data_IF_837704677523
#
_entry.id   IF_837704677523
#
_cell.length_a   1.000
_cell.length_b   1.000
_cell.length_c   1.000
_cell.angle_alpha   90.00
_cell.angle_beta   90.00
_cell.angle_gamma   90.00
#
_symmetry.space_group_name_H-M   'P 1'
#
loop_
_entity.id
_entity.type
_entity.pdbx_description
1 polymer ?
#
# COMPACT_ATOMS: atom_id res chain seq x y z
N UNK A 1 -6.51 20.50 28.98
CA UNK A 1 -8.04 20.74 28.33
C UNK A 1 -8.67 20.77 26.86
N UNK A 2 -7.51 19.75 26.32
CA UNK A 2 -7.41 19.49 24.90
C UNK A 2 -7.88 17.32 25.07
N UNK A 3 -7.75 16.98 26.30
CA UNK A 3 -8.40 15.66 26.23
C UNK A 3 -10.01 15.06 26.42
N UNK A 4 -10.56 16.33 25.99
CA UNK A 4 -11.91 16.38 25.84
C UNK A 4 -12.45 15.97 24.43
N UNK A 5 -11.84 17.12 23.46
CA UNK A 5 -12.46 16.86 22.13
C UNK A 5 -12.09 15.73 21.09
N UNK A 6 -10.73 15.33 21.53
CA UNK A 6 -10.23 13.79 21.08
C UNK A 6 -11.60 12.47 20.89
N UNK A 7 -12.12 12.40 21.93
CA UNK A 7 -12.94 11.61 22.20
C UNK A 7 -14.56 11.83 21.59
N UNK A 8 -15.18 12.88 20.75
CA UNK A 8 -16.18 12.90 20.34
C UNK A 8 -15.73 12.94 18.81
N UNK A 9 -14.58 12.78 18.11
CA UNK A 9 -14.00 12.50 16.76
C UNK A 9 -14.08 11.32 16.42
N UNK A 10 -13.55 10.17 17.23
CA UNK A 10 -13.44 8.56 17.26
C UNK A 10 -14.43 7.74 18.41
N UNK A 11 -15.04 6.61 17.02
CA UNK A 11 -15.32 5.91 17.87
C UNK A 11 -14.15 4.59 17.92
N UNK A 12 -13.87 3.88 19.68
CA UNK A 12 -13.01 3.30 19.67
C UNK A 12 -13.95 2.02 19.45
N UNK A 13 -13.72 0.85 18.52
CA UNK A 13 -13.79 -0.41 17.98
C UNK A 13 -12.80 -1.17 18.77
N UNK A 14 -12.95 -2.50 19.09
CA UNK A 14 -12.42 -3.85 19.91
C UNK A 14 -10.76 -3.49 19.47
N UNK A 15 -9.79 -3.90 20.15
CA UNK A 15 -8.88 -4.00 20.10
C UNK A 15 -8.32 -5.58 19.74
N UNK A 16 -7.67 -5.96 18.67
CA UNK A 16 -7.11 -7.10 18.29
C UNK A 16 -5.35 -7.45 18.50
N UNK A 17 -5.18 -8.48 18.64
CA UNK A 17 -3.43 -8.97 19.42
C UNK A 17 -3.60 -9.95 18.44
N UNK A 18 -2.59 -10.12 17.08
CA UNK A 18 -2.13 -11.37 16.58
C UNK A 18 -1.20 -12.51 17.37
N UNK A 19 -0.41 -11.51 18.19
CA UNK A 19 0.69 -12.46 18.83
C UNK A 19 1.21 -11.45 19.88
N UNK A 20 1.46 -12.49 21.17
CA UNK A 20 1.86 -11.70 22.60
C UNK A 20 2.80 -11.30 22.62
N UNK A 21 4.00 -11.60 21.06
CA UNK A 21 5.33 -11.02 20.38
C UNK A 21 5.30 -10.12 19.68
N UNK A 22 6.29 -9.14 19.72
CA UNK A 22 6.29 -8.44 18.21
C UNK A 22 6.34 -9.32 16.69
N UNK A 23 5.37 -8.51 15.94
CA UNK A 23 5.31 -8.99 14.90
C UNK A 23 5.74 -7.53 14.05
N UNK A 24 6.53 -7.26 13.23
CA UNK A 24 7.19 -6.51 12.46
C UNK A 24 6.40 -6.40 11.66
N UNK A 25 5.32 -5.94 11.42
CA UNK A 25 3.96 -5.50 10.39
C UNK A 25 4.61 -4.66 9.46
N UNK A 26 4.80 -5.18 7.87
CA UNK A 26 5.22 -4.59 7.20
C UNK A 26 4.80 -4.15 5.69
N UNK A 27 3.18 -4.53 6.25
CA UNK A 27 2.31 -4.16 4.63
C UNK A 27 0.56 -4.62 5.64
N UNK A 28 -0.45 -4.35 5.05
CA UNK A 28 -1.60 -4.40 5.15
C UNK A 28 -2.80 -4.27 4.15
N UNK A 29 -3.68 -4.76 4.13
CA UNK A 29 -4.74 -4.61 2.94
C UNK A 29 -5.73 -5.61 3.77
N UNK A 30 -7.02 -4.53 3.33
CA UNK A 30 -8.58 -5.12 3.58
C UNK A 30 -9.20 -6.08 1.95
N UNK A 31 -10.19 -7.12 2.74
CA UNK A 31 -10.47 -7.73 1.57
C UNK A 31 -11.20 -8.89 2.13
N UNK A 32 -12.42 -8.96 1.59
CA UNK A 32 -13.39 -10.31 1.69
C UNK A 32 -12.80 -11.38 1.12
N UNK A 33 -11.92 -12.59 2.11
CA UNK A 33 -10.95 -13.11 2.21
C UNK A 33 -12.05 -14.73 1.99
N UNK A 34 -12.92 -14.29 3.03
CA UNK A 34 -14.00 -15.69 3.10
C UNK A 34 -15.69 -15.86 2.26
N UNK A 35 -15.78 -14.42 1.88
CA UNK A 35 -16.90 -14.05 0.72
C UNK A 35 -18.31 -13.93 1.54
N UNK A 36 -18.16 -13.19 2.43
CA UNK A 36 -19.38 -12.94 3.21
C UNK A 36 -19.64 -11.33 2.67
N UNK A 37 -18.89 -10.63 2.07
CA UNK A 37 -18.87 -9.22 1.55
C UNK A 37 -18.55 -8.15 3.11
N UNK A 38 -18.05 -9.20 4.20
CA UNK A 38 -17.43 -8.39 5.23
C UNK A 38 -15.84 -7.84 4.60
N UNK A 39 -15.19 -6.99 5.11
CA UNK A 39 -14.02 -6.63 5.21
C UNK A 39 -13.01 -7.45 5.91
N UNK A 40 -12.09 -8.27 5.62
CA UNK A 40 -11.67 -8.94 6.51
C UNK A 40 -9.72 -7.80 6.63
N UNK A 41 -8.82 -8.05 7.51
CA UNK A 41 -7.52 -7.78 7.60
C UNK A 41 -6.43 -8.77 7.19
N UNK A 42 -5.79 -8.34 6.53
CA UNK A 42 -4.55 -9.12 5.98
C UNK A 42 -3.17 -8.96 6.29
N UNK A 43 -2.48 -9.46 6.62
CA UNK A 43 -1.10 -8.15 7.43
C UNK A 43 -0.24 -9.24 6.40
N UNK A 44 1.17 -8.85 6.10
CA UNK A 44 2.24 -9.30 5.91
C UNK A 44 3.04 -8.81 6.83
N UNK A 45 4.06 -10.02 7.57
CA UNK A 45 4.70 -9.52 8.47
C UNK A 45 6.08 -10.40 8.94
N UNK A 46 6.72 -10.10 9.63
CA UNK A 46 8.10 -10.82 10.25
C UNK A 46 8.64 -10.24 11.11
N UNK A 47 9.73 -11.14 11.96
CA UNK A 47 10.32 -10.99 13.04
C UNK A 47 9.89 -11.62 14.41
N UNK A 48 8.53 -12.84 14.18
CA UNK A 48 8.46 -14.12 14.93
C UNK A 48 8.67 -15.35 13.90
N UNK A 49 10.21 -15.69 14.10
CA UNK A 49 10.47 -16.99 13.95
C UNK A 49 9.34 -17.93 13.24
N UNK A 50 8.51 -18.02 14.26
CA UNK A 50 7.68 -19.02 14.49
C UNK A 50 6.45 -18.41 13.46
N UNK A 51 5.86 -17.26 12.83
CA UNK A 51 5.26 -16.84 12.80
C UNK A 51 4.97 -15.86 11.20
N UNK A 52 6.02 -15.23 10.46
CA UNK A 52 6.76 -14.66 9.79
C UNK A 52 6.01 -15.89 8.27
N UNK A 53 5.24 -14.37 7.60
CA UNK A 53 4.72 -14.68 6.54
C UNK A 53 3.19 -13.70 6.62
N UNK A 54 1.86 -14.10 6.53
CA UNK A 54 0.74 -13.50 5.91
C UNK A 54 0.03 -14.16 7.19
N UNK A 55 -1.09 -13.27 8.18
CA UNK A 55 -2.19 -13.77 8.46
C UNK A 55 -3.41 -13.38 8.39
N UNK A 56 -4.39 -13.61 7.75
CA UNK A 56 -5.61 -13.24 7.99
C UNK A 56 -6.16 -13.46 9.35
N UNK A 57 -7.24 -12.74 9.55
CA UNK A 57 -8.29 -11.81 10.73
C UNK A 57 -9.36 -12.07 10.15
N UNK A 58 -10.36 -12.64 9.95
CA UNK A 58 -11.74 -12.19 9.25
C UNK A 58 -12.38 -11.60 10.15
N UNK A 59 -13.14 -10.64 9.41
CA UNK A 59 -14.31 -9.72 10.04
C UNK A 59 -15.50 -10.62 10.48
N UNK A 60 -16.00 -10.60 11.86
CA UNK A 60 -17.00 -11.36 12.11
C UNK A 60 -18.21 -10.47 12.45
N UNK A 61 -18.70 -9.61 11.85
CA UNK A 61 -19.59 -8.22 12.36
C UNK A 61 -18.59 -7.26 13.33
N UNK A 62 -19.52 -6.77 13.79
CA UNK A 62 -19.09 -5.18 14.73
C UNK A 62 -18.64 -5.20 15.99
N UNK A 63 -17.64 -6.50 16.75
CA UNK A 63 -16.99 -6.38 17.58
C UNK A 63 -16.41 -7.57 17.92
N UNK A 64 -15.95 -8.69 16.64
CA UNK A 64 -15.02 -9.50 16.51
C UNK A 64 -14.59 -9.75 15.41
N UNK A 65 -13.06 -10.27 15.52
CA UNK A 65 -12.44 -10.74 14.62
C UNK A 65 -12.40 -12.28 14.83
N UNK A 66 -11.52 -13.01 13.82
CA UNK A 66 -11.32 -14.37 14.15
C UNK A 66 -9.54 -14.35 14.80
N UNK A 67 -9.78 -15.72 15.03
CA UNK A 67 -8.24 -15.73 15.70
C UNK A 67 -7.40 -15.71 15.03
N UNK A 68 -6.53 -15.17 14.18
CA UNK A 68 -5.12 -15.36 12.75
C UNK A 68 -5.48 -16.44 12.40
N UNK A 69 -5.45 -16.54 10.87
CA UNK A 69 -4.79 -17.43 10.02
C UNK A 69 -3.74 -16.95 9.68
N UNK A 70 -2.66 -18.05 9.88
CA UNK A 70 -1.12 -17.88 9.53
C UNK A 70 -0.58 -18.95 8.42
N UNK A 71 -0.37 -18.10 7.55
CA UNK A 71 0.85 -18.70 6.26
C UNK A 71 2.00 -18.57 5.90
N UNK A 72 2.74 -19.51 6.53
CA UNK A 72 4.41 -19.33 6.55
C UNK A 72 4.24 -19.22 4.82
N UNK A 73 5.33 -18.13 4.44
CA UNK A 73 6.13 -18.12 2.67
C UNK A 73 7.34 -18.78 2.45
N UNK A 74 7.53 -19.62 1.11
CA UNK A 74 8.25 -19.52 0.80
C UNK A 74 10.09 -19.35 1.58
N UNK A 75 9.94 -18.29 2.16
CA UNK A 75 11.10 -17.37 2.68
C UNK A 75 10.72 -16.56 3.81
N UNK A 76 12.09 -15.99 3.87
CA UNK A 76 11.57 -15.10 5.49
C UNK A 76 10.65 -14.00 5.56
N UNK A 77 9.95 -13.58 6.13
CA UNK A 77 9.04 -12.48 5.84
C UNK A 77 8.20 -12.21 5.05
N UNK A 78 7.03 -11.67 5.04
CA UNK A 78 6.31 -10.41 3.69
C UNK A 78 6.76 -9.40 4.11
N UNK A 79 6.89 -8.68 3.47
CA UNK A 79 7.39 -7.07 3.57
C UNK A 79 6.54 -6.41 2.16
N UNK A 80 5.68 -6.84 1.46
CA UNK A 80 4.68 -6.20 0.73
C UNK A 80 3.65 -7.19 0.35
N UNK A 81 2.36 -6.78 0.33
CA UNK A 81 1.17 -7.74 0.21
C UNK A 81 0.43 -6.69 -0.77
N UNK A 82 -0.16 -7.62 -1.83
CA UNK A 82 -1.30 -7.11 -2.67
C UNK A 82 -2.19 -8.45 -2.83
N UNK A 83 -3.90 -7.91 -2.97
CA UNK A 83 -4.88 -9.01 -3.22
C UNK A 83 -5.58 -8.83 -4.39
N UNK A 84 -5.48 -10.08 -5.07
CA UNK A 84 -6.75 -9.93 -6.07
C UNK A 84 -6.99 -11.58 -6.68
N UNK A 85 -8.03 -11.49 -7.43
CA UNK A 85 -8.14 -12.91 -8.39
C UNK A 85 -7.11 -13.39 -9.27
N UNK A 86 -6.08 -13.95 -9.18
CA UNK A 86 -5.39 -14.14 -9.94
C UNK A 86 -5.73 -15.37 -11.09
N UNK A 87 -6.26 -16.42 -10.44
CA UNK A 87 -7.19 -17.13 -11.10
C UNK A 87 -8.52 -17.52 -11.90
N UNK A 88 -9.61 -16.09 -11.37
CA UNK A 88 -10.37 -15.76 -11.89
C UNK A 88 -11.93 -16.86 -11.41
N UNK A 89 -11.32 -17.49 -10.30
CA UNK A 89 -12.60 -18.42 -9.43
C UNK A 89 -13.59 -17.15 -8.63
N UNK A 90 -13.01 -15.61 -8.36
CA UNK A 90 -14.31 -14.36 -8.16
C UNK A 90 -13.83 -14.91 -6.27
N UNK A 91 -12.80 -14.97 -5.65
CA UNK A 91 -12.06 -14.91 -4.41
C UNK A 91 -10.81 -14.31 -4.52
N UNK A 92 -10.54 -13.37 -3.35
CA UNK A 92 -9.61 -13.11 -3.27
C UNK A 92 -8.21 -14.14 -3.32
N UNK A 93 -6.98 -13.80 -3.76
CA UNK A 93 -5.73 -14.15 -3.49
C UNK A 93 -4.93 -13.26 -3.43
N UNK A 94 -3.24 -13.94 -2.71
CA UNK A 94 -2.70 -12.72 -2.07
C UNK A 94 -0.97 -13.38 -3.04
N UNK A 95 -0.59 -11.49 -3.16
CA UNK A 95 0.73 -11.48 -3.92
C UNK A 95 1.37 -11.17 -2.53
N UNK A 96 2.72 -11.80 -2.39
CA UNK A 96 3.59 -11.58 -1.00
C UNK A 96 4.89 -11.04 -1.53
N UNK A 97 5.92 -10.27 -1.26
CA UNK A 97 7.02 -10.18 -1.46
C UNK A 97 7.66 -10.70 -0.17
N UNK A 98 8.59 -12.18 -0.33
CA UNK A 98 9.49 -12.36 0.53
C UNK A 98 10.68 -12.08 0.21
N UNK A 99 11.47 -12.36 1.48
CA UNK A 99 12.98 -11.70 2.06
C UNK A 99 13.55 -13.20 2.35
N UNK A 100 14.99 -13.44 1.55
CA UNK A 100 15.83 -14.48 1.44
C UNK A 100 16.73 -14.18 2.61
N UNK A 101 17.04 -15.68 3.42
CA UNK A 101 18.66 -15.30 3.93
C UNK A 101 19.73 -15.19 3.81
N UNK A 102 19.59 -14.99 1.98
CA UNK A 102 20.34 -14.74 1.18
C UNK A 102 20.62 -13.03 1.11
N UNK A 103 19.63 -12.27 1.45
CA UNK A 103 19.03 -11.04 1.23
C UNK A 103 18.17 -10.70 -0.24
N UNK A 104 18.85 -12.04 -0.83
CA UNK A 104 17.09 -11.81 -2.31
C UNK A 104 15.66 -12.01 -2.04
N UNK A 105 15.20 -10.80 -2.52
CA UNK A 105 13.73 -11.33 -2.52
C UNK A 105 13.14 -11.96 -3.64
N UNK A 106 12.09 -12.21 -2.92
CA UNK A 106 11.05 -13.24 -4.38
C UNK A 106 9.88 -13.03 -4.13
N UNK A 107 8.28 -13.36 -4.96
CA UNK A 107 7.40 -13.21 -4.97
C UNK A 107 6.96 -14.69 -4.68
N UNK A 108 5.83 -14.61 -3.50
CA UNK A 108 4.80 -15.91 -3.15
C UNK A 108 3.37 -15.49 -3.98
N UNK A 109 2.82 -16.71 -4.35
CA UNK A 109 0.96 -16.12 -4.38
C UNK A 109 0.64 -17.12 -4.00
N UNK A 110 -0.53 -16.93 -3.29
CA UNK A 110 -1.11 -17.90 -2.30
C UNK A 110 -2.74 -17.75 -2.92
N UNK A 111 -3.20 -19.01 -3.16
CA UNK A 111 -4.62 -18.79 -3.70
C UNK A 111 -5.71 -19.08 -2.82
N UNK A 112 -6.63 -18.23 -3.09
CA UNK A 112 -8.08 -18.01 -1.65
C UNK A 112 -8.56 -19.53 -2.62
N UNK A 113 -8.80 -19.93 -1.15
CA UNK A 113 -9.19 -21.72 -1.01
C UNK A 113 -11.37 -21.31 -0.34
N UNK A 114 -11.56 -20.08 -0.28
CA UNK A 114 -13.16 -19.79 0.38
C UNK A 114 -13.02 -20.41 0.88
N UNK A 115 -12.33 -21.41 2.21
CA UNK A 115 -12.37 -21.99 3.63
C UNK A 115 -11.72 -21.15 4.21
N UNK A 116 -12.13 -19.94 4.34
CA UNK A 116 -11.63 -18.81 5.62
C UNK A 116 -9.88 -18.54 5.55
N UNK A 117 -9.42 -18.03 4.43
CA UNK A 117 -8.46 -17.92 3.71
C UNK A 117 -7.52 -18.95 2.91
N UNK A 118 -6.04 -18.49 2.49
CA UNK A 118 -5.22 -18.97 1.20
C UNK A 118 -5.04 -20.59 1.43
N UNK A 119 -4.80 -20.62 0.40
CA UNK A 119 -3.48 -22.16 -0.43
C UNK A 119 -2.73 -22.30 0.15
N UNK A 120 -1.86 -23.36 0.10
CA UNK A 120 -0.23 -23.28 0.16
C UNK A 120 0.10 -21.96 -1.04
N UNK A 121 1.67 -21.31 -0.34
CA UNK A 121 2.00 -20.14 -0.78
C UNK A 121 3.21 -21.03 -2.24
N UNK A 122 2.76 -20.47 -3.36
CA UNK A 122 3.40 -20.64 -4.59
C UNK A 122 4.63 -19.47 -5.13
N UNK A 123 6.00 -19.97 -5.15
CA UNK A 123 6.97 -19.42 -5.34
C UNK A 123 6.82 -18.66 -7.13
N UNK A 124 6.26 -17.45 -7.81
CA UNK A 124 6.49 -17.05 -8.83
C UNK A 124 7.74 -16.55 -9.65
N UNK A 125 8.57 -15.89 -8.51
CA UNK A 125 9.55 -15.31 -8.75
C UNK A 125 11.15 -15.38 -8.22
N UNK A 126 11.55 -16.01 -8.56
CA UNK A 126 12.81 -16.17 -7.57
C UNK A 126 13.62 -15.06 -7.84
N UNK A 127 14.24 -14.95 -6.75
CA UNK A 127 16.19 -13.93 -6.87
C UNK A 127 15.44 -12.35 -7.75
N UNK A 128 14.80 -11.55 -7.48
CA UNK A 128 14.53 -10.12 -8.06
C UNK A 128 14.74 -9.15 -7.46
N UNK A 129 15.18 -9.01 -5.99
CA UNK A 129 15.66 -7.92 -5.39
C UNK A 129 14.25 -7.03 -5.71
N UNK A 130 13.28 -7.72 -5.14
CA UNK A 130 11.88 -6.74 -5.49
C UNK A 130 12.00 -5.90 -4.25
N UNK A 131 11.35 -4.33 -4.12
CA UNK A 131 11.88 -2.92 -3.64
C UNK A 131 9.92 -2.80 -4.05
N UNK A 132 8.90 -3.14 -4.63
CA UNK A 132 7.80 -2.87 -4.67
C UNK A 132 7.13 -4.02 -5.42
N UNK A 133 5.74 -3.98 -5.21
CA UNK A 133 5.03 -4.79 -5.91
C UNK A 133 3.35 -3.55 -5.96
N UNK A 134 3.01 -3.98 -7.55
CA UNK A 134 1.80 -3.56 -7.97
C UNK A 134 0.91 -4.88 -8.73
N UNK A 135 -0.44 -4.27 -8.53
CA UNK A 135 -1.44 -5.49 -9.37
C UNK A 135 -2.20 -4.48 -10.30
N UNK A 136 -2.71 -5.02 -11.53
CA UNK A 136 -3.15 -4.32 -12.66
C UNK A 136 -3.60 -4.98 -13.26
N UNK A 137 -4.19 -4.27 -14.91
CA UNK A 137 -4.45 -4.99 -15.92
C UNK A 137 -3.56 -4.23 -17.14
N UNK A 138 -2.58 -4.34 -17.44
CA UNK A 138 -1.09 -3.84 -18.08
C UNK A 138 -1.49 -4.02 -19.64
N UNK A 139 -2.02 -4.90 -20.04
CA UNK A 139 -1.98 -5.49 -21.69
C UNK A 139 -3.85 -5.31 -21.87
N UNK A 140 -4.75 -4.97 -20.92
CA UNK A 140 -6.18 -5.03 -21.36
C UNK A 140 -6.39 -6.44 -21.85
N UNK A 141 -6.06 -7.42 -21.12
CA UNK A 141 -6.42 -9.22 -21.35
C UNK A 141 -7.72 -9.40 -20.25
N UNK A 142 -7.94 -8.37 -19.23
CA UNK A 142 -9.01 -8.65 -18.22
C UNK A 142 -7.94 -9.17 -17.28
N UNK A 143 -7.13 -9.80 -17.50
CA UNK A 143 -6.47 -10.85 -16.30
C UNK A 143 -5.51 -9.86 -15.51
N UNK A 144 -4.90 -10.27 -14.37
CA UNK A 144 -4.52 -9.34 -13.31
C UNK A 144 -3.26 -9.57 -13.44
N UNK A 145 -2.49 -8.75 -13.52
CA UNK A 145 -0.73 -8.59 -13.68
C UNK A 145 -0.01 -8.11 -12.60
N UNK A 146 1.11 -8.61 -12.23
CA UNK A 146 2.17 -7.89 -11.48
C UNK A 146 3.01 -7.30 -11.84
N UNK A 147 3.38 -5.53 -11.61
CA UNK A 147 4.51 -5.04 -11.73
C UNK A 147 5.53 -5.66 -10.63
N UNK A 148 6.37 -5.25 -10.83
CA UNK A 148 7.52 -5.47 -9.87
C UNK A 148 8.70 -4.62 -10.16
N UNK A 149 8.70 -3.53 -9.26
CA UNK A 149 9.69 -2.91 -9.04
C UNK A 149 11.15 -3.11 -8.11
N UNK A 150 12.73 -3.36 -8.88
CA UNK A 150 13.41 -3.74 -8.17
C UNK A 150 14.63 -2.85 -8.18
N UNK A 151 15.74 -3.41 -7.72
CA UNK A 151 16.92 -2.78 -7.71
C UNK A 151 17.86 -2.81 -8.62
N UNK A 152 18.29 -2.08 -9.47
CA UNK A 152 19.47 -2.21 -11.02
C UNK A 152 21.04 -2.73 -10.28
N UNK A 153 21.42 -3.67 -9.94
CA UNK A 153 22.68 -4.16 -10.12
C UNK A 153 22.96 -4.57 -11.53
N UNK A 154 24.01 -4.70 -11.71
CA UNK A 154 24.57 -4.74 -13.23
C UNK A 154 24.01 -5.74 -13.93
N UNK A 155 23.42 -6.04 -14.81
CA UNK A 155 22.21 -6.95 -14.86
C UNK A 155 21.14 -7.24 -14.88
N UNK A 156 20.50 -6.56 -13.84
CA UNK A 156 18.84 -6.84 -13.31
C UNK A 156 18.24 -6.02 -14.03
N UNK A 157 16.87 -6.39 -14.63
CA UNK A 157 15.75 -5.35 -14.98
C UNK A 157 15.18 -4.38 -13.56
N UNK A 158 15.24 -3.20 -13.64
CA UNK A 158 14.90 -2.69 -12.68
C UNK A 158 13.12 -2.18 -12.62
N UNK A 159 12.61 -2.82 -13.72
CA UNK A 159 11.14 -2.92 -13.99
C UNK A 159 10.69 -4.78 -14.46
N UNK A 160 10.01 -5.27 -13.82
CA UNK A 160 9.34 -6.34 -14.40
C UNK A 160 7.62 -6.56 -14.57
N UNK A 161 7.22 -6.90 -15.56
CA UNK A 161 5.94 -7.17 -15.80
C UNK A 161 5.46 -8.83 -15.80
N UNK A 162 4.88 -9.27 -14.57
CA UNK A 162 4.36 -10.50 -14.47
C UNK A 162 2.93 -10.83 -15.00
N UNK A 163 2.26 -10.88 -16.44
CA UNK A 163 1.26 -10.73 -17.05
C UNK A 163 0.89 -12.66 -16.63
N UNK A 164 -0.27 -11.73 -16.12
CA UNK A 164 -1.52 -13.41 -15.23
C UNK A 164 -1.95 -13.88 -17.15
N UNK A 165 -1.93 -15.00 -16.71
CA UNK A 165 -3.27 -16.28 -17.68
C UNK A 165 -4.30 -16.23 -17.11
N UNK A 166 -4.98 -15.66 -16.29
CA UNK A 166 -6.31 -16.25 -15.51
C UNK A 166 -6.01 -17.44 -14.41
N UNK A 167 -5.12 -18.22 -14.66
CA UNK A 167 -5.05 -19.53 -13.70
C UNK A 167 -4.10 -19.40 -12.87
N UNK A 168 -3.67 -18.03 -12.03
CA UNK A 168 -2.45 -18.23 -10.84
C UNK A 168 -1.35 -18.64 -11.36
N UNK A 169 -1.23 -18.26 -12.77
CA UNK A 169 0.79 -18.82 -13.39
C UNK A 169 0.08 -17.24 -14.02
N UNK A 170 2.12 -17.04 -14.38
CA UNK A 170 2.19 -15.57 -15.29
C UNK A 170 3.47 -15.88 -16.45
N UNK A 171 3.65 -14.91 -16.89
CA UNK A 171 4.63 -14.61 -18.13
C UNK A 171 5.71 -13.54 -17.49
N UNK A 172 6.98 -13.71 -17.62
CA UNK A 172 7.81 -12.64 -17.39
C UNK A 172 8.16 -11.70 -18.42
N UNK A 173 8.15 -10.44 -18.37
CA UNK A 173 8.27 -9.04 -19.06
C UNK A 173 9.15 -8.18 -18.45
N UNK A 174 10.83 -8.26 -19.13
CA UNK A 174 11.86 -7.59 -18.42
C UNK A 174 11.66 -5.86 -19.15
N UNK A 175 11.89 -5.02 -18.28
CA UNK A 175 12.57 -3.70 -18.88
C UNK A 175 13.77 -2.97 -18.38
N UNK A 176 14.64 -3.31 -19.54
CA UNK A 176 15.72 -2.73 -19.08
C UNK A 176 15.45 -0.96 -18.73
N UNK A 177 16.82 -1.33 -17.63
CA UNK A 177 17.04 0.49 -17.31
C UNK A 177 18.03 0.82 -16.40
N UNK A 178 19.04 1.55 -16.69
CA UNK A 178 19.85 2.39 -15.56
C UNK A 178 19.33 3.02 -14.19
N UNK A 179 18.50 3.15 -13.48
CA UNK A 179 17.67 2.98 -12.33
C UNK A 179 17.25 1.71 -11.18
N UNK A 180 16.92 1.87 -10.19
CA UNK A 180 16.65 1.50 -9.23
C UNK A 180 14.44 1.98 -8.63
N UNK A 181 13.98 1.00 -8.87
CA UNK A 181 12.40 1.57 -8.61
C UNK A 181 12.43 1.11 -6.95
N UNK A 182 11.45 1.41 -6.50
CA UNK A 182 10.53 1.10 -4.97
C UNK A 182 9.10 1.59 -4.81
N UNK A 183 8.57 1.42 -3.88
CA UNK A 183 7.15 1.91 -3.72
C UNK A 183 6.44 2.25 -5.16
N UNK A 184 5.68 1.17 -5.16
CA UNK A 184 5.04 1.77 -6.89
C UNK A 184 3.20 1.81 -6.70
N UNK A 185 2.54 2.71 -7.38
CA UNK A 185 1.28 3.07 -7.38
C UNK A 185 0.93 2.52 -9.07
N UNK A 186 -0.24 2.23 -9.32
CA UNK A 186 -1.20 2.08 -10.41
C UNK A 186 -2.43 2.64 -10.85
N UNK A 187 -2.53 3.55 -11.84
CA UNK A 187 -3.29 4.12 -12.09
C UNK A 187 -3.42 4.62 -13.37
N UNK A 188 -4.37 4.97 -14.23
CA UNK A 188 -4.79 6.16 -15.25
C UNK A 188 -4.01 7.34 -15.11
N UNK A 189 -2.70 8.11 -15.53
CA UNK A 189 -2.19 9.28 -15.62
C UNK A 189 -2.15 9.75 -16.49
N UNK A 190 -2.45 10.06 -17.57
CA UNK A 190 -2.92 10.75 -19.02
C UNK A 190 -4.24 10.63 -19.41
N UNK A 191 -5.70 9.99 -19.03
CA UNK A 191 -6.82 10.16 -19.02
C UNK A 191 -7.02 8.93 -20.56
N UNK A 192 -6.04 8.03 -20.64
CA UNK A 192 -6.29 7.20 -22.19
C UNK A 192 -6.76 5.89 -21.55
N UNK A 193 -6.89 5.27 -20.71
CA UNK A 193 -7.82 4.21 -19.73
C UNK A 193 -6.55 3.69 -19.75
N UNK A 194 -5.49 3.40 -19.89
CA UNK A 194 -4.54 1.98 -19.70
C UNK A 194 -4.13 2.42 -18.03
N UNK A 195 -4.02 1.02 -17.85
CA UNK A 195 -3.23 1.30 -16.75
C UNK A 195 -1.79 1.74 -16.45
N UNK A 196 -1.51 2.61 -15.89
CA UNK A 196 0.06 3.80 -15.72
C UNK A 196 0.76 2.94 -14.78
N UNK A 197 2.30 3.01 -14.46
CA UNK A 197 2.85 3.10 -12.93
C UNK A 197 3.49 4.24 -12.87
N UNK A 198 2.98 4.50 -11.68
CA UNK A 198 4.03 5.62 -10.78
C UNK A 198 5.25 5.00 -9.60
N UNK A 199 6.48 5.56 -9.68
CA UNK A 199 7.36 4.93 -8.90
C UNK A 199 8.16 5.61 -8.83
N UNK A 200 8.69 5.58 -6.95
CA UNK A 200 9.88 6.09 -6.12
C UNK A 200 11.07 5.52 -7.12
N UNK A 201 11.34 6.27 -7.84
CA UNK A 201 12.99 5.82 -8.66
C UNK A 201 14.15 6.88 -8.48
N UNK A 202 15.30 5.73 -8.19
CA UNK A 202 16.76 6.87 -7.84
C UNK A 202 18.01 6.27 -8.61
N UNK A 203 18.58 6.57 -8.85
CA UNK A 203 19.79 6.10 -10.10
C UNK A 203 20.93 6.34 -8.77
N UNK A 204 21.36 4.58 -9.02
CA UNK A 204 22.70 4.60 -7.99
C UNK A 204 23.78 4.34 -9.17
N UNK A 205 24.75 4.48 -8.27
CA UNK A 205 25.92 4.83 -9.21
C UNK A 205 27.20 4.31 -8.05
N UNK A 206 28.22 3.71 -8.41
CA UNK A 206 29.27 3.21 -7.60
C UNK A 206 29.67 4.49 -7.03
N UNK A 207 29.34 5.87 -6.54
CA UNK A 207 29.74 6.76 -6.28
C UNK A 207 28.62 7.00 -5.19
N UNK A 208 27.34 6.38 -5.14
CA UNK A 208 25.93 6.20 -4.58
C UNK A 208 24.72 7.03 -5.40
N UNK A 209 23.80 7.36 -4.54
CA UNK A 209 22.62 7.86 -4.68
C UNK A 209 22.56 8.93 -5.69
N UNK A 210 22.20 9.18 -6.82
CA UNK A 210 22.36 10.76 -7.58
C UNK A 210 21.43 11.45 -7.33
N UNK A 211 20.24 10.71 -7.74
CA UNK A 211 19.54 11.78 -7.85
C UNK A 211 17.95 10.64 -7.69
N UNK A 212 16.69 11.36 -6.81
CA UNK A 212 15.75 10.87 -6.42
C UNK A 212 13.96 11.74 -7.47
N UNK A 213 13.17 10.68 -7.87
CA UNK A 213 12.48 11.48 -8.84
C UNK A 213 11.22 10.67 -8.16
N UNK A 214 9.92 11.22 -8.48
CA UNK A 214 9.09 10.31 -9.01
C UNK A 214 8.54 10.20 -10.30
N UNK A 215 8.62 9.01 -10.94
CA UNK A 215 8.95 8.67 -11.93
C UNK A 215 7.60 7.99 -12.55
N UNK A 216 6.76 8.15 -13.97
CA UNK A 216 5.59 8.05 -14.44
C UNK A 216 6.01 6.79 -15.73
N UNK A 217 5.33 5.94 -16.00
CA UNK A 217 5.82 4.82 -17.20
C UNK A 217 4.53 4.88 -17.67
N UNK A 218 4.26 5.81 -18.72
CA UNK A 218 2.71 5.92 -19.52
C UNK A 218 3.17 4.20 -20.39
N UNK A 219 1.72 3.69 -20.03
CA UNK A 219 1.75 2.68 -20.67
C UNK A 219 0.98 2.57 -21.59
N UNK A 220 1.11 1.93 -23.34
CA UNK A 220 0.19 2.09 -24.30
C UNK A 220 -1.14 1.23 -24.62
N UNK A 221 -0.86 0.66 -23.29
CA UNK A 221 -2.60 0.01 -23.11
C UNK A 221 -2.11 -1.83 -23.55
N UNK A 222 -1.07 -2.23 -24.13
CA UNK A 222 -0.33 -3.64 -24.45
C UNK A 222 0.58 -3.84 -23.49
N UNK A 223 0.99 -3.40 -22.36
CA UNK A 223 1.83 -3.52 -21.64
C UNK A 223 3.24 -3.10 -21.58
N UNK A 224 3.34 -2.06 -23.05
CA UNK A 224 4.64 -1.43 -23.04
C UNK A 224 4.63 0.08 -22.60
N UNK A 225 5.50 0.27 -22.01
CA UNK A 225 5.94 2.08 -21.59
C UNK A 225 6.83 2.78 -22.75
N UNK A 226 6.69 4.19 -22.33
CA UNK A 226 7.38 4.98 -23.44
C UNK A 226 8.64 4.90 -22.26
N UNK A 227 9.83 6.01 -22.55
CA UNK A 227 10.73 6.75 -22.01
C UNK A 227 10.09 7.14 -20.35
N UNK A 228 10.21 6.58 -18.99
CA UNK A 228 9.74 7.05 -18.10
C UNK A 228 9.86 8.65 -18.08
N UNK A 229 8.84 9.50 -17.60
CA UNK A 229 8.71 10.88 -17.55
C UNK A 229 9.10 10.97 -15.92
N UNK A 230 10.13 11.76 -16.09
CA UNK A 230 10.95 11.66 -14.37
C UNK A 230 10.44 13.10 -13.95
N UNK A 231 9.69 13.43 -12.13
CA UNK A 231 9.77 14.35 -11.80
C UNK A 231 10.81 14.09 -10.56
N UNK A 232 11.89 15.08 -10.79
CA UNK A 232 13.07 15.37 -9.60
C UNK A 232 12.51 15.53 -8.25
N UNK A 233 12.96 15.22 -7.37
CA UNK A 233 12.48 15.88 -5.95
C UNK A 233 14.13 15.89 -5.14
N UNK A 234 14.02 16.87 -4.20
CA UNK A 234 15.02 17.57 -4.03
C UNK A 234 14.79 16.70 -2.47
N UNK A 235 14.22 15.85 -1.58
CA UNK A 235 13.91 14.72 -1.09
C UNK A 235 14.61 13.63 -0.93
N UNK A 236 14.88 12.60 0.04
CA UNK A 236 14.79 11.39 -0.01
C UNK A 236 14.65 10.51 0.44
N UNK A 237 14.52 9.42 0.35
CA UNK A 237 13.70 8.29 1.30
C UNK A 237 12.52 8.76 2.00
N UNK A 238 11.38 8.74 0.79
CA UNK A 238 10.05 8.51 1.96
C UNK A 238 9.10 6.97 1.89
N UNK A 239 8.76 7.23 2.41
CA UNK A 239 8.67 5.36 2.68
C UNK A 239 6.86 5.03 1.99
N UNK A 240 6.27 5.63 1.68
CA UNK A 240 5.23 5.38 0.74
C UNK A 240 4.58 6.39 -0.16
N UNK A 241 3.46 5.52 -1.27
CA UNK A 241 2.63 6.53 -1.98
C UNK A 241 1.55 6.06 -2.52
N UNK A 242 0.59 7.40 -2.59
CA UNK A 242 -0.58 7.05 -2.78
C UNK A 242 -1.25 7.89 -4.09
N UNK A 243 -2.40 7.61 -4.91
CA UNK A 243 -2.66 8.11 -5.93
C UNK A 243 -3.95 8.58 -5.55
N UNK A 244 -4.38 9.99 -6.04
CA UNK A 244 -5.64 10.43 -5.25
C UNK A 244 -6.06 11.70 -6.37
N UNK A 245 -7.58 12.15 -6.85
CA UNK A 245 -7.95 12.95 -7.38
C UNK A 245 -7.89 14.18 -6.13
N UNK A 246 -7.11 14.83 -5.36
CA UNK A 246 -7.37 15.57 -4.46
C UNK A 246 -8.03 16.45 -4.32
N UNK A 247 -8.31 17.09 -5.83
CA UNK A 247 -9.40 18.22 -6.36
C UNK A 247 -10.48 18.14 -7.32
N UNK A 248 -10.44 16.90 -7.60
CA UNK A 248 -11.93 16.65 -8.02
C UNK A 248 -11.99 17.17 -9.50
N UNK A 249 -10.53 17.43 -10.10
CA UNK A 249 -10.56 17.82 -11.50
C UNK A 249 -10.49 16.87 -12.68
N UNK A 250 -10.45 15.46 -12.42
CA UNK A 250 -10.63 13.82 -12.86
C UNK A 250 -9.07 13.56 -13.23
N UNK A 251 -7.87 14.04 -12.85
CA UNK A 251 -6.20 13.80 -13.03
C UNK A 251 -5.69 13.45 -11.53
N UNK A 252 -4.95 12.21 -11.86
CA UNK A 252 -4.16 11.57 -10.51
C UNK A 252 -3.43 12.65 -10.34
N UNK A 253 -3.65 12.64 -8.86
CA UNK A 253 -2.41 13.43 -8.46
C UNK A 253 -1.42 12.51 -7.62
N UNK A 254 -0.63 12.57 -6.89
CA UNK A 254 0.50 11.81 -6.28
C UNK A 254 0.97 11.77 -4.76
N UNK A 255 0.45 11.44 -3.59
CA UNK A 255 0.65 11.71 -2.26
C UNK A 255 1.86 10.74 -1.53
N UNK A 256 2.89 11.77 -1.13
CA UNK A 256 4.21 10.79 -0.46
C UNK A 256 4.48 11.17 0.71
N UNK A 257 4.82 10.47 1.79
CA UNK A 257 4.82 10.44 2.89
C UNK A 257 6.71 11.05 2.97
N UNK A 258 6.98 12.07 3.51
CA UNK A 258 8.23 12.21 3.84
C UNK A 258 8.19 12.26 5.34
N UNK A 259 8.92 11.43 5.83
CA UNK A 259 9.21 11.01 7.05
C UNK A 259 10.24 11.76 8.45
N UNK A 260 10.83 12.54 7.39
CA UNK A 260 11.78 13.48 8.11
C UNK A 260 11.34 14.80 8.41
N UNK A 261 10.27 15.16 7.61
CA UNK A 261 9.58 16.46 7.57
C UNK A 261 8.42 16.34 8.52
N UNK A 262 8.44 15.10 8.78
CA UNK A 262 6.41 14.66 9.37
C UNK A 262 5.75 15.31 8.71
N UNK A 263 5.53 14.75 7.81
CA UNK A 263 4.71 15.40 6.56
C UNK A 263 4.47 14.78 5.35
N UNK A 264 3.41 14.61 4.75
CA UNK A 264 2.81 14.24 3.29
C UNK A 264 3.24 15.53 2.72
N UNK A 265 3.75 15.00 1.38
CA UNK A 265 3.60 16.31 -0.03
C UNK A 265 2.60 15.39 -0.45
N UNK A 266 1.88 16.47 -1.46
CA UNK A 266 0.54 15.77 -2.52
C UNK A 266 1.18 16.73 -3.84
N UNK A 267 1.96 16.17 -5.24
CA UNK A 267 2.12 16.35 -6.33
C UNK A 267 1.08 16.40 -7.34
N UNK A 268 0.40 17.61 -7.59
CA UNK A 268 -0.41 18.01 -8.42
C UNK A 268 -0.28 17.43 -9.89
N UNK A 269 -1.37 16.62 -10.24
CA UNK A 269 -1.87 15.63 -11.68
C UNK A 269 -1.44 16.94 -12.63
N UNK A 270 -0.75 16.90 -13.37
CA UNK A 270 -1.27 17.55 -14.65
C UNK A 270 -2.11 16.89 -15.67
N UNK A 271 -2.36 15.48 -15.78
CA UNK A 271 -3.57 14.34 -16.67
C UNK A 271 -2.57 14.09 -17.70
N UNK A 272 -1.32 14.52 -17.86
CA UNK A 272 -0.42 14.08 -19.02
C UNK A 272 0.95 13.37 -18.61
N UNK A 273 0.89 12.54 -17.36
CA UNK A 273 1.87 12.00 -16.72
C UNK A 273 3.04 12.99 -15.98
N UNK A 274 2.69 13.90 -15.89
CA UNK A 274 3.51 15.20 -15.63
C UNK A 274 2.72 15.91 -13.63
N UNK A 275 4.06 16.35 -13.29
CA UNK A 275 3.26 17.14 -12.17
C UNK A 275 3.40 18.51 -11.99
N UNK A 276 2.81 19.54 -11.52
CA UNK A 276 2.58 21.04 -11.07
C UNK A 276 2.99 20.95 -9.48
N UNK A 277 1.79 21.68 -9.17
CA UNK A 277 2.06 22.49 -7.66
C UNK A 277 2.40 21.29 -6.91
N UNK A 278 2.98 21.55 -5.50
CA UNK A 278 3.56 20.57 -4.51
C UNK A 278 2.87 21.15 -3.29
N UNK A 279 1.71 20.88 -2.79
CA UNK A 279 1.61 20.93 -1.66
C UNK A 279 1.92 19.96 -0.30
N UNK A 280 1.95 20.64 0.77
CA UNK A 280 2.40 19.59 1.91
C UNK A 280 1.68 20.23 3.50
N UNK A 281 1.49 18.57 3.76
CA UNK A 281 0.85 18.72 4.75
C UNK A 281 1.60 18.39 6.14
N UNK A 282 1.81 18.99 7.22
CA UNK A 282 2.16 18.22 8.91
C UNK A 282 1.68 16.47 8.90
N UNK A 283 1.82 15.80 9.63
CA UNK A 283 1.61 14.85 10.12
C UNK A 283 2.23 15.06 11.70
N UNK A 284 2.10 13.90 12.14
CA UNK A 284 2.87 13.11 13.59
C UNK A 284 4.45 12.85 12.94
N UNK A 285 5.16 12.50 13.82
CA UNK A 285 6.23 11.96 13.59
C UNK A 285 6.53 10.84 13.35
N UNK A 286 7.91 10.32 12.10
CA UNK A 286 7.75 9.46 11.84
C UNK A 286 6.62 8.94 10.79
N UNK A 287 6.53 9.36 9.95
CA UNK A 287 5.35 8.41 9.30
C UNK A 287 5.63 7.54 8.32
N UNK A 288 4.92 6.78 8.23
CA UNK A 288 5.09 4.80 7.22
C UNK A 288 4.17 4.62 6.30
N UNK A 289 3.54 4.72 6.86
CA UNK A 289 1.99 4.07 5.98
C UNK A 289 1.05 5.29 5.53
N UNK A 290 0.55 5.40 4.57
CA UNK A 290 -0.63 6.26 4.19
C UNK A 290 -1.79 5.45 4.01
N UNK A 291 -2.97 6.26 3.68
CA UNK A 291 -4.17 5.33 2.96
C UNK A 291 -5.06 7.20 2.56
N UNK A 292 -5.41 7.16 1.45
CA UNK A 292 -6.46 7.80 0.95
C UNK A 292 -8.17 7.71 0.90
N UNK A 293 -8.65 8.59 1.50
CA UNK A 293 -10.32 8.31 1.21
C UNK A 293 -11.28 9.40 1.88
N UNK A 294 -12.38 9.19 1.58
CA UNK A 294 -13.09 10.28 2.03
C UNK A 294 -13.84 9.66 3.41
N UNK A 295 -13.26 10.41 4.10
CA UNK A 295 -13.56 9.88 5.90
C UNK A 295 -14.60 10.18 6.57
N UNK A 296 -14.71 11.47 6.13
CA UNK A 296 -15.34 12.63 6.70
C UNK A 296 -16.79 13.14 6.06
N UNK A 297 -17.01 12.14 4.71
CA UNK A 297 -17.81 11.68 3.71
C UNK A 297 -18.42 13.16 3.12
N UNK A 298 -17.30 14.28 2.65
CA UNK A 298 -17.54 15.49 2.15
C UNK A 298 -17.40 15.89 0.73
N UNK A 299 -16.77 14.44 0.22
CA UNK A 299 -16.99 14.28 -1.20
C UNK A 299 -15.54 14.17 -1.96
N UNK A 300 -14.29 14.54 -0.87
CA UNK A 300 -13.16 14.83 -1.21
C UNK A 300 -12.10 13.93 -0.89
N UNK A 301 -10.97 13.24 -1.43
CA UNK A 301 -10.21 12.34 -0.54
C UNK A 301 -9.50 12.62 0.62
N UNK A 302 -9.29 12.14 1.50
CA UNK A 302 -8.88 12.30 2.47
C UNK A 302 -7.28 11.70 2.58
N UNK A 303 -6.44 12.14 3.57
CA UNK A 303 -5.42 11.36 3.59
C UNK A 303 -5.06 11.10 5.44
N UNK A 304 -4.76 9.55 5.50
CA UNK A 304 -4.66 9.10 7.19
C UNK A 304 -2.85 8.61 7.13
N UNK A 305 -2.60 8.69 7.70
CA UNK A 305 -1.15 8.37 8.10
C UNK A 305 -0.74 7.65 9.31
N UNK A 306 -0.02 6.65 9.41
CA UNK A 306 0.47 5.85 10.67
C UNK A 306 1.95 6.42 10.90
N UNK A 307 1.65 7.01 12.18
CA UNK A 307 3.22 7.83 12.28
C UNK A 307 3.95 7.08 13.75
N UNK A 308 4.40 6.52 13.36
CA UNK A 308 5.44 5.11 14.09
C UNK A 308 5.97 5.81 15.34
N UNK A 309 6.75 6.96 15.09
CA UNK A 309 7.51 7.73 16.25
C UNK A 309 6.65 8.16 16.91
N UNK A 310 5.52 8.72 17.14
CA UNK A 310 4.34 9.22 17.72
C UNK A 310 3.38 8.59 18.80
N UNK A 311 3.30 7.20 17.93
CA UNK A 311 2.62 6.42 18.47
C UNK A 311 0.96 6.83 17.51
N UNK A 312 1.03 7.55 17.08
CA UNK A 312 -0.30 7.94 16.49
C UNK A 312 -0.69 7.35 15.26
N UNK A 313 -2.34 7.86 14.51
CA UNK A 313 -2.48 8.27 13.47
C UNK A 313 -2.80 9.64 13.20
N UNK A 314 -2.47 10.40 12.17
CA UNK A 314 -2.84 11.76 11.86
C UNK A 314 -4.07 11.26 10.42
N UNK A 315 -5.12 11.84 10.85
CA UNK A 315 -6.35 12.21 9.62
C UNK A 315 -6.49 13.75 9.32
N UNK A 316 -6.10 13.65 7.94
CA UNK A 316 -5.70 14.93 7.23
C UNK A 316 -7.15 15.37 6.22
N UNK A 317 -8.40 15.89 6.68
CA UNK A 317 -9.42 16.55 5.85
C UNK A 317 -9.04 17.22 5.16
N UNK A 318 -8.56 17.36 3.62
CA UNK A 318 -8.47 17.76 2.35
C UNK A 318 -9.65 19.26 2.42
N UNK A 319 -10.39 18.59 2.56
CA UNK A 319 -11.57 19.14 1.41
C UNK A 319 -11.72 20.13 0.22
N UNK A 320 -12.72 20.56 -0.10
CA UNK A 320 -12.59 21.25 -1.34
C UNK A 320 -11.83 22.41 -1.83
N UNK A 321 -10.84 22.60 -3.12
CA UNK A 321 -10.20 23.58 -3.45
C UNK A 321 -10.39 24.63 -2.80
N UNK A 322 -9.15 25.67 -2.16
CA UNK A 322 -9.48 26.74 -1.36
C UNK A 322 -9.89 26.58 0.07
N UNK A 323 -10.47 25.26 0.45
CA UNK A 323 -10.28 25.10 1.85
C UNK A 323 -9.02 25.19 2.65
N UNK A 324 -9.06 25.23 4.06
CA UNK A 324 -8.06 24.94 4.81
C UNK A 324 -8.09 23.79 5.37
N UNK A 325 -7.42 22.30 4.83
CA UNK A 325 -6.91 21.51 5.69
C UNK A 325 -6.83 21.29 7.18
N UNK A 326 -7.85 20.61 8.16
CA UNK A 326 -7.89 20.23 9.17
C UNK A 326 -7.30 19.04 9.29
N UNK A 327 -6.62 18.99 10.65
CA UNK A 327 -6.07 17.84 11.28
C UNK A 327 -6.36 17.12 12.76
N UNK A 328 -6.74 16.12 12.48
CA UNK A 328 -6.44 15.45 13.77
C UNK A 328 -5.64 14.20 13.87
N UNK A 329 -5.19 13.90 15.45
CA UNK A 329 -4.54 12.95 15.60
C UNK A 329 -5.02 11.87 16.53
N UNK A 330 -4.83 10.58 16.41
CA UNK A 330 -5.42 9.94 17.16
C UNK A 330 -4.30 8.69 17.98
N UNK A 331 -4.46 9.29 18.91
CA UNK A 331 -3.08 8.33 19.97
C UNK A 331 -3.49 6.75 19.89
N UNK A 332 -2.81 5.65 19.95
CA UNK A 332 -2.94 4.48 19.81
C UNK A 332 -2.38 3.70 20.66
N UNK A 333 -1.49 4.25 21.13
CA UNK A 333 -0.69 3.58 22.80
C UNK A 333 0.35 2.65 22.13
N UNK A 334 0.53 1.92 20.85
CA UNK A 334 1.46 1.03 19.86
C UNK A 334 1.87 1.84 18.88
N UNK A 335 3.18 1.24 18.56
CA UNK A 335 3.99 1.88 17.16
C UNK A 335 3.19 1.60 16.09
N UNK A 336 2.35 2.51 15.18
CA UNK A 336 1.59 1.75 14.15
C UNK A 336 2.38 1.89 13.26
N UNK A 337 2.55 0.42 12.23
CA UNK A 337 3.48 0.36 11.13
C UNK A 337 2.64 0.69 9.76
N UNK A 338 1.49 0.07 9.87
CA UNK A 338 0.57 0.34 8.58
C UNK A 338 -0.85 0.88 9.03
N UNK A 339 -1.18 1.93 7.77
CA UNK A 339 -3.05 2.26 7.98
C UNK A 339 -3.25 1.85 6.32
N UNK A 340 -4.67 1.34 6.78
CA UNK A 340 -5.89 1.05 5.59
C UNK A 340 -7.26 1.66 5.94
N UNK A 341 -7.80 2.02 5.03
CA UNK A 341 -9.34 2.74 5.03
C UNK A 341 -10.47 1.56 4.77
N UNK A 342 -11.76 1.22 4.87
CA UNK A 342 -12.34 0.42 4.84
C UNK A 342 -13.72 -0.01 5.65
N UNK A 343 -14.89 0.34 4.88
CA UNK A 343 -15.84 -0.53 5.43
C UNK A 343 -15.80 -1.45 6.65
N UNK A 344 -15.75 -1.47 7.91
CA UNK A 344 -15.53 -2.40 8.89
C UNK A 344 -16.59 -3.00 9.49
N UNK A 345 -17.66 -1.78 9.65
CA UNK A 345 -18.97 -2.28 10.33
C UNK A 345 -20.20 -2.16 9.80
N UNK A 346 -20.37 -2.22 8.23
CA UNK A 346 -21.04 -2.33 7.37
C UNK A 346 -21.71 -1.15 7.11
N UNK A 347 -21.32 -0.38 7.81
CA UNK A 347 -21.87 1.18 7.14
C UNK A 347 -21.98 1.68 6.35
N UNK A 348 -22.00 3.23 5.63
CA UNK A 348 -22.11 3.76 4.32
C UNK A 348 -20.35 4.28 4.92
N UNK A 349 -19.59 3.98 6.42
CA UNK A 349 -18.22 4.88 5.89
C UNK A 349 -17.32 4.08 5.87
N UNK A 350 -16.13 4.92 6.23
CA UNK A 350 -14.80 4.46 6.20
C UNK A 350 -14.25 4.07 7.51
N UNK A 351 -14.11 3.24 8.01
CA UNK A 351 -13.05 3.26 9.33
C UNK A 351 -11.60 2.78 8.33
N UNK A 352 -10.72 3.54 9.54
CA UNK A 352 -8.99 3.63 9.59
C UNK A 352 -8.80 2.25 10.60
N UNK A 353 -8.31 1.51 10.32
CA UNK A 353 -7.79 0.18 10.74
C UNK A 353 -6.28 0.71 10.70
N UNK A 354 -5.81 0.37 11.93
CA UNK A 354 -4.35 0.49 12.01
C UNK A 354 -3.14 -0.74 12.72
N UNK A 355 -2.70 -1.25 12.09
CA UNK A 355 -1.58 -2.55 12.38
C UNK A 355 -0.48 -1.87 13.21
N UNK A 356 -0.61 -2.21 14.62
CA UNK A 356 0.98 -1.62 14.94
C UNK A 356 2.01 -2.82 15.15
N UNK A 357 3.57 -2.36 15.61
CA UNK A 357 4.48 -3.53 15.57
C UNK A 357 4.04 -4.76 16.59
N UNK A 358 3.44 -4.65 17.71
CA UNK A 358 3.20 -5.90 18.30
C UNK A 358 2.13 -6.48 18.00
N UNK A 359 1.13 -6.59 16.81
CA UNK A 359 0.30 -7.38 15.93
C UNK A 359 -0.64 -6.64 16.27
N UNK A 360 -0.67 -5.77 17.17
CA UNK A 360 -2.34 -4.94 17.47
C UNK A 360 -3.02 -4.58 16.61
N UNK A 361 -4.51 -5.01 16.49
CA UNK A 361 -5.10 -4.31 15.46
C UNK A 361 -5.97 -3.23 16.40
N UNK A 362 -6.07 -1.56 15.58
CA UNK A 362 -7.28 -1.01 16.09
C UNK A 362 -7.77 -0.48 14.84
N UNK A 363 -9.28 -0.97 15.13
CA UNK A 363 -9.97 -0.02 14.07
C UNK A 363 -10.97 1.04 14.99
N UNK A 364 -10.98 2.34 14.24
CA UNK A 364 -11.71 3.22 14.62
C UNK A 364 -12.32 4.17 13.30
N UNK A 365 -14.00 4.36 13.56
CA UNK A 365 -14.89 4.99 13.04
C UNK A 365 -14.22 6.66 13.50
N UNK A 366 -14.26 7.53 11.93
CA UNK A 366 -14.17 8.65 12.22
C UNK A 366 -15.88 9.78 12.45
N UNK A 367 -15.84 10.72 12.76
CA UNK A 367 -16.90 11.42 12.81
C UNK A 367 -16.59 12.62 13.03
N UNK A 368 -16.67 14.05 12.63
CA UNK A 368 -16.14 15.35 12.63
C UNK A 368 -17.14 15.82 13.81
N UNK A 369 -16.64 16.06 15.00
CA UNK A 369 -17.39 16.64 15.77
C UNK A 369 -18.74 17.92 15.92
#
# INVERSE_FOLDING_TARGET
MYTALFALAFALVPIYTISPRPLSVQGMQLGDIDGDDELDVVLAHSGDPLLYGVSVLLNRGSSSVSQPRSYRLSDNGGTGLRLADFNEDQRLDAVVMTLGADGMRSLDVLLGQGDEGFGAPELVAPNEKVNGIEVGDFNADGHRDIVVGSGSVEGDAPLVLLFGRGDGTFAPVEYEGEYSLRNLATGDMNGDGAVDIVAEMYEDTDEGVTAWSVAVFLNDGTGKFAVPLRHRVPWRYWKDLALLDANRDGRLDVALIEPYENGVAVLRGAGDGKFGEVTRHATGRGPVSLAVGDVDRDGFPDLVTANEEDKTITVLLLGAPGSTPKRWELPLGDQPAAVALGNMDGDAGLEIVSAGETGRITVVGFREP
#
